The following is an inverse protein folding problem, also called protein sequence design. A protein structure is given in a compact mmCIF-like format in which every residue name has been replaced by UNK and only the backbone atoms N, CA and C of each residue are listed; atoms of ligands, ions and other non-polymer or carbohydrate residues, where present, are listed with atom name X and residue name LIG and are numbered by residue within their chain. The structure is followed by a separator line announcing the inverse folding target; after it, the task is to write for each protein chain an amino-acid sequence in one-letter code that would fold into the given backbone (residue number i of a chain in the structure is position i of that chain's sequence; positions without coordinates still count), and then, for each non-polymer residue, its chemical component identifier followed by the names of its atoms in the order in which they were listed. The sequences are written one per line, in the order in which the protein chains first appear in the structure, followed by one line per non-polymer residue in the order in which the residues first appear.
data_IF_518756916742
#
_entry.id   IF_518756916742
#
_cell.length_a   1.000
_cell.length_b   1.000
_cell.length_c   1.000
_cell.angle_alpha   90.00
_cell.angle_beta   90.00
_cell.angle_gamma   90.00
#
_symmetry.space_group_name_H-M   'P 1'
#
loop_
_entity.id
_entity.type
_entity.pdbx_description
1 polymer ?
#
# COMPACT_ATOMS: atom_id res chain seq x y z
N UNK A 1 9.63 -59.64 -31.18
CA UNK A 1 9.88 -58.49 -30.29
C UNK A 1 9.58 -57.53 -30.57
N UNK A 2 9.06 -56.62 -30.78
CA UNK A 2 9.07 -55.17 -31.31
C UNK A 2 7.52 -54.52 -30.35
N UNK A 3 6.56 -54.50 -30.36
CA UNK A 3 5.24 -53.92 -30.21
C UNK A 3 5.38 -53.42 -28.47
N UNK A 4 6.22 -53.67 -27.55
CA UNK A 4 6.30 -53.30 -26.01
C UNK A 4 6.56 -51.90 -26.36
N UNK A 5 8.13 -51.84 -26.72
CA UNK A 5 8.75 -51.09 -26.19
C UNK A 5 8.35 -49.73 -27.08
N UNK A 6 7.73 -49.50 -28.04
CA UNK A 6 6.71 -48.08 -28.74
C UNK A 6 5.63 -47.82 -27.89
N UNK A 7 5.17 -49.15 -27.25
CA UNK A 7 3.64 -48.45 -26.12
C UNK A 7 4.45 -47.72 -25.39
N UNK A 8 5.44 -47.92 -24.10
CA UNK A 8 6.28 -47.55 -23.16
C UNK A 8 6.71 -46.05 -23.43
N UNK A 9 7.51 -46.00 -24.71
CA UNK A 9 8.08 -44.63 -25.21
C UNK A 9 7.40 -43.94 -25.33
N UNK A 10 5.42 -44.38 -26.10
CA UNK A 10 4.42 -43.00 -26.35
C UNK A 10 3.86 -42.46 -24.64
N UNK A 11 3.57 -43.73 -23.70
CA UNK A 11 3.17 -43.23 -22.79
C UNK A 11 4.04 -42.23 -21.88
N UNK A 12 5.68 -42.56 -21.65
CA UNK A 12 6.61 -41.47 -21.46
C UNK A 12 6.39 -40.13 -22.17
N UNK A 13 6.39 -40.17 -23.24
CA UNK A 13 6.42 -38.88 -24.52
C UNK A 13 4.97 -38.24 -23.73
N UNK A 14 3.85 -38.84 -23.41
CA UNK A 14 2.86 -38.70 -23.09
C UNK A 14 2.50 -37.59 -21.92
N UNK A 15 3.34 -38.72 -20.32
CA UNK A 15 3.79 -37.90 -19.33
C UNK A 15 4.61 -36.56 -19.48
N UNK A 16 5.69 -36.94 -20.07
CA UNK A 16 6.66 -35.55 -20.28
C UNK A 16 5.93 -34.34 -21.17
N UNK A 17 4.73 -34.57 -22.08
CA UNK A 17 4.24 -33.31 -22.17
C UNK A 17 3.17 -33.00 -21.76
N UNK A 18 2.35 -33.41 -20.76
CA UNK A 18 1.59 -32.88 -19.77
C UNK A 18 2.08 -32.32 -18.45
N UNK A 19 3.62 -32.92 -18.29
CA UNK A 19 4.35 -31.97 -17.08
C UNK A 19 4.87 -30.94 -17.85
N UNK A 20 5.41 -30.57 -19.05
CA UNK A 20 5.60 -29.81 -19.99
C UNK A 20 4.70 -28.57 -19.81
N UNK A 21 3.50 -28.99 -19.97
CA UNK A 21 2.56 -28.08 -19.83
C UNK A 21 1.98 -27.57 -18.84
N UNK A 22 1.90 -28.28 -17.70
CA UNK A 22 2.23 -27.89 -16.61
C UNK A 22 2.76 -26.65 -15.83
N UNK A 23 4.42 -27.00 -16.31
CA UNK A 23 5.39 -25.89 -16.19
C UNK A 23 4.69 -24.47 -16.78
N UNK A 24 4.68 -25.00 -18.00
CA UNK A 24 4.22 -23.41 -19.07
C UNK A 24 3.48 -22.59 -18.44
N UNK A 25 2.25 -23.45 -18.15
CA UNK A 25 1.15 -22.80 -17.41
C UNK A 25 1.31 -22.02 -15.87
N UNK A 26 1.77 -22.76 -15.42
CA UNK A 26 2.59 -22.18 -14.16
C UNK A 26 3.94 -20.70 -13.83
N UNK A 27 4.37 -20.85 -15.63
CA UNK A 27 5.29 -20.12 -16.03
C UNK A 27 4.41 -18.81 -16.43
N UNK A 28 3.75 -18.88 -17.00
CA UNK A 28 2.63 -18.05 -17.38
C UNK A 28 1.79 -17.03 -16.42
N UNK A 29 1.39 -17.95 -15.24
CA UNK A 29 0.22 -17.59 -14.04
C UNK A 29 1.71 -16.64 -13.73
N UNK A 30 2.92 -16.72 -13.52
CA UNK A 30 3.90 -16.06 -12.30
C UNK A 30 4.54 -14.91 -13.66
N UNK A 31 4.32 -14.75 -14.89
CA UNK A 31 4.58 -13.65 -15.51
C UNK A 31 3.14 -12.63 -15.49
N UNK A 32 2.10 -13.12 -15.56
CA UNK A 32 0.84 -12.35 -15.25
C UNK A 32 0.29 -11.49 -14.35
N UNK A 33 0.66 -12.35 -13.20
CA UNK A 33 1.25 -11.86 -11.81
C UNK A 33 2.25 -11.04 -11.82
N UNK A 34 3.27 -10.84 -12.16
CA UNK A 34 4.28 -9.77 -12.09
C UNK A 34 3.84 -8.48 -13.06
N UNK A 35 3.52 -8.95 -14.26
CA UNK A 35 3.17 -7.88 -15.30
C UNK A 35 1.39 -7.34 -14.42
N UNK A 36 0.40 -7.52 -13.61
CA UNK A 36 -0.48 -6.92 -13.13
C UNK A 36 -0.07 -5.91 -11.61
N UNK A 37 1.12 -6.65 -10.92
CA UNK A 37 2.01 -6.30 -10.21
C UNK A 37 2.38 -4.95 -10.55
N UNK A 38 2.95 -4.53 -12.09
CA UNK A 38 3.74 -3.56 -12.49
C UNK A 38 2.86 -2.59 -13.03
N UNK A 39 2.06 -2.83 -13.77
CA UNK A 39 0.53 -2.17 -13.59
C UNK A 39 -0.34 -1.09 -12.61
N UNK A 40 -0.21 -2.48 -11.64
CA UNK A 40 -0.65 -1.36 -10.34
C UNK A 40 0.17 -0.51 -9.69
N UNK A 41 1.57 -0.77 -10.13
CA UNK A 41 2.33 -0.05 -9.39
C UNK A 41 2.25 1.34 -10.18
N UNK A 42 2.70 0.78 -11.83
CA UNK A 42 2.72 2.34 -12.73
C UNK A 42 1.49 3.30 -12.61
N UNK A 43 0.35 3.05 -12.04
CA UNK A 43 -1.09 3.29 -11.63
C UNK A 43 -1.08 4.05 -10.89
N UNK A 44 -0.49 3.80 -9.65
CA UNK A 44 -0.31 4.50 -8.20
C UNK A 44 0.67 5.27 -8.88
N UNK A 45 1.29 5.40 -9.30
CA UNK A 45 2.67 6.36 -9.39
C UNK A 45 1.84 7.51 -10.46
N UNK A 46 0.98 7.23 -11.68
CA UNK A 46 0.66 8.61 -12.13
C UNK A 46 -0.95 9.40 -11.13
N UNK A 47 -1.15 8.21 -10.24
CA UNK A 47 -2.27 9.01 -9.45
C UNK A 47 -1.59 9.68 -8.35
N UNK A 48 -0.42 9.77 -8.05
CA UNK A 48 0.64 10.46 -7.07
C UNK A 48 0.89 11.48 -7.83
N UNK A 49 1.33 11.66 -9.66
CA UNK A 49 1.58 12.89 -9.77
C UNK A 49 0.26 13.63 -10.22
N UNK A 50 -1.02 12.95 -10.24
CA UNK A 50 -2.41 13.61 -10.17
C UNK A 50 -2.79 14.64 -8.59
N UNK A 51 -1.84 13.80 -7.84
CA UNK A 51 -2.34 14.32 -6.94
C UNK A 51 -1.26 15.93 -6.08
N UNK A 52 -0.25 15.34 -7.24
CA UNK A 52 0.77 16.54 -6.69
C UNK A 52 0.37 17.66 -7.47
N UNK A 53 -0.53 17.56 -8.07
CA UNK A 53 -1.32 18.86 -9.10
C UNK A 53 -2.00 19.18 -8.07
N UNK A 54 -2.49 18.31 -7.74
CA UNK A 54 -4.13 18.96 -6.80
C UNK A 54 -3.49 19.76 -5.59
N UNK A 55 -2.54 18.82 -4.94
CA UNK A 55 -1.99 19.83 -3.87
C UNK A 55 -1.72 21.09 -4.20
N UNK A 56 -0.74 21.52 -5.66
CA UNK A 56 -0.21 22.34 -5.64
C UNK A 56 -1.39 23.28 -6.31
N UNK A 57 -2.54 23.17 -6.84
CA UNK A 57 -3.72 23.79 -7.22
C UNK A 57 -4.41 24.58 -6.27
N UNK A 58 -4.31 23.54 -5.23
CA UNK A 58 -5.25 24.13 -3.48
C UNK A 58 -3.70 23.98 -2.76
N UNK A 59 -2.51 24.48 -2.46
CA UNK A 59 -1.75 24.41 -2.04
C UNK A 59 -2.11 25.40 -0.76
N UNK A 60 -2.68 26.14 -0.88
CA UNK A 60 -3.03 27.54 0.75
C UNK A 60 -3.90 26.73 1.45
N UNK A 61 -5.13 25.86 1.25
CA UNK A 61 -6.16 24.79 1.89
C UNK A 61 -5.39 24.10 2.26
N UNK A 62 -4.50 22.96 1.60
CA UNK A 62 -4.07 22.41 1.98
C UNK A 62 -3.00 22.73 3.94
N UNK A 63 -2.07 23.52 3.15
CA UNK A 63 -1.16 23.76 4.54
C UNK A 63 -2.06 24.53 5.68
N UNK A 64 -3.23 25.24 5.35
CA UNK A 64 -4.02 25.65 6.88
C UNK A 64 -4.40 24.28 7.40
N UNK A 65 -4.99 23.71 6.32
CA UNK A 65 -5.70 22.05 6.66
C UNK A 65 -4.57 21.35 7.36
N UNK A 66 -3.32 21.01 6.99
CA UNK A 66 -2.54 20.68 7.77
C UNK A 66 -2.24 20.97 9.19
N UNK A 67 -2.14 22.41 8.90
CA UNK A 67 -1.61 22.53 10.16
C UNK A 67 -3.11 22.74 11.44
N UNK A 68 -4.21 22.58 11.28
CA UNK A 68 -5.72 22.28 11.78
C UNK A 68 -6.33 23.60 12.08
N UNK A 69 -5.90 24.80 11.24
CA UNK A 69 -6.47 25.96 11.04
C UNK A 69 -8.28 26.01 10.40
N UNK A 70 -9.00 26.89 10.83
CA UNK A 70 -10.17 26.95 10.76
C UNK A 70 -10.74 26.82 9.01
N UNK A 71 -11.51 26.07 8.69
CA UNK A 71 -11.41 26.31 6.87
C UNK A 71 -13.20 26.11 6.73
N UNK A 72 -13.44 27.09 5.69
CA UNK A 72 -14.88 26.79 5.38
C UNK A 72 -15.25 25.68 4.86
N UNK A 73 -16.60 25.40 4.59
CA UNK A 73 -16.88 23.88 4.44
C UNK A 73 -16.23 23.82 3.05
N UNK A 74 -16.52 24.10 2.12
CA UNK A 74 -15.96 24.35 0.45
C UNK A 74 -14.18 24.09 0.91
N UNK A 75 -13.99 24.52 1.60
CA UNK A 75 -12.14 24.22 1.80
C UNK A 75 -12.12 22.79 2.82
N UNK A 76 -12.81 22.83 3.59
CA UNK A 76 -12.49 21.01 4.37
C UNK A 76 -13.05 20.16 3.40
N UNK A 77 -13.99 19.94 2.30
CA UNK A 77 -14.42 19.07 1.05
C UNK A 77 -12.76 18.79 0.20
N UNK A 78 -12.35 19.85 -0.22
CA UNK A 78 -11.16 19.81 -0.64
C UNK A 78 -10.12 19.47 0.22
N UNK A 79 -9.87 20.08 1.24
CA UNK A 79 -8.97 19.10 2.23
C UNK A 79 -8.84 17.54 2.49
N UNK A 80 -10.21 17.64 3.00
CA UNK A 80 -10.02 15.97 3.56
C UNK A 80 -10.53 15.04 1.98
N UNK A 81 -10.16 15.85 0.56
CA UNK A 81 -10.33 14.97 -0.96
C UNK A 81 -8.86 14.38 -0.77
N UNK A 82 -7.67 15.56 -0.65
CA UNK A 82 -6.94 15.29 -0.49
C UNK A 82 -6.06 14.59 0.68
N UNK A 83 -6.73 14.38 1.61
CA UNK A 83 -5.95 13.93 2.89
C UNK A 83 -6.78 12.19 2.69
N UNK A 84 -7.79 11.88 2.50
CA UNK A 84 -8.49 10.82 1.66
C UNK A 84 -7.14 10.16 1.06
N UNK A 85 -6.94 11.00 -0.09
CA UNK A 85 -5.21 10.52 -0.97
C UNK A 85 -4.23 9.93 -0.53
N UNK A 86 -4.15 10.80 0.61
CA UNK A 86 -2.72 9.99 1.63
C UNK A 86 -2.92 8.97 2.26
N UNK A 87 -3.95 9.00 2.91
CA UNK A 87 -4.04 7.69 3.53
C UNK A 87 -4.63 6.77 2.52
N UNK A 88 -5.21 6.32 1.24
CA UNK A 88 -4.98 6.08 0.70
C UNK A 88 -3.73 5.08 -0.09
N UNK A 89 -2.84 6.22 -0.09
CA UNK A 89 -1.36 6.49 -0.20
C UNK A 89 -0.70 5.03 0.30
N UNK A 90 -0.80 5.03 1.87
CA UNK A 90 -0.13 4.44 2.84
C UNK A 90 -0.92 3.26 3.07
N UNK A 91 -2.41 3.01 3.28
CA UNK A 91 -3.04 2.18 3.12
C UNK A 91 -2.88 0.95 2.11
N UNK A 92 -2.58 1.58 0.61
CA UNK A 92 -2.97 0.79 -0.16
C UNK A 92 -1.45 0.13 -0.50
N UNK A 93 0.07 0.97 0.28
CA UNK A 93 1.48 0.41 0.12
C UNK A 93 0.85 -1.07 1.72
N UNK A 94 0.67 -0.49 2.47
CA UNK A 94 0.53 -1.43 3.98
C UNK A 94 0.10 -2.71 3.08
N UNK A 95 -1.54 -2.85 2.51
CA UNK A 95 -2.06 -3.93 2.02
C UNK A 95 -1.09 -4.39 0.64
N UNK A 96 -0.41 -4.36 0.00
CA UNK A 96 0.71 -4.44 -0.89
C UNK A 96 1.83 -5.36 -0.44
N UNK A 97 2.37 -4.84 0.86
CA UNK A 97 3.36 -5.19 1.32
C UNK A 97 2.75 -6.82 2.19
N UNK A 98 1.95 -6.53 3.00
CA UNK A 98 1.18 -7.87 3.63
C UNK A 98 0.92 -8.80 2.79
N UNK A 99 0.20 -8.55 1.39
CA UNK A 99 -0.18 -9.68 0.55
C UNK A 99 1.04 -9.98 -0.60
N UNK A 100 2.32 -9.08 -0.95
CA UNK A 100 3.03 -9.84 -1.88
C UNK A 100 4.55 -9.80 -1.09
N UNK A 101 4.75 -9.53 -0.42
CA UNK A 101 6.35 -9.93 0.46
C UNK A 101 6.07 -10.50 1.69
N UNK A 102 4.78 -10.59 2.06
CA UNK A 102 5.08 -11.29 3.58
C UNK A 102 5.68 -10.78 4.75
N UNK A 103 5.91 -8.96 4.40
CA UNK A 103 6.91 -8.11 5.17
C UNK A 103 5.99 -7.27 5.93
N UNK A 104 6.24 -6.68 6.94
CA UNK A 104 5.05 -6.01 7.90
C UNK A 104 4.55 -4.72 6.85
N UNK A 105 3.74 -4.58 7.07
CA UNK A 105 3.25 -3.06 6.27
C UNK A 105 3.59 -1.95 7.14
N UNK A 106 4.36 -2.63 8.49
CA UNK A 106 5.14 -1.45 9.89
C UNK A 106 5.96 -0.12 9.33
N UNK A 107 6.30 -0.40 7.59
CA UNK A 107 7.38 0.59 7.64
C UNK A 107 6.56 1.89 6.77
N UNK A 108 4.72 1.42 6.18
CA UNK A 108 3.92 2.25 5.88
C UNK A 108 3.44 2.88 7.27
N UNK A 109 3.16 1.93 8.14
CA UNK A 109 2.18 2.48 8.98
C UNK A 109 3.11 3.52 9.77
N UNK A 110 4.24 3.33 10.26
CA UNK A 110 5.80 3.84 10.25
C UNK A 110 5.53 5.13 9.78
N UNK A 111 6.03 5.26 8.43
CA UNK A 111 5.58 6.20 7.82
C UNK A 111 4.25 7.67 7.52
N UNK A 112 3.29 7.13 7.52
CA UNK A 112 2.19 7.52 7.52
C UNK A 112 2.20 8.32 9.50
N UNK A 113 2.68 7.62 10.23
CA UNK A 113 2.53 8.15 11.56
C UNK A 113 3.69 9.59 11.83
N UNK A 114 4.59 9.24 11.12
CA UNK A 114 5.59 10.81 11.25
C UNK A 114 4.91 11.93 10.42
N UNK A 115 4.35 11.60 9.31
CA UNK A 115 3.39 12.53 9.16
C UNK A 115 2.56 12.94 9.85
N UNK A 116 1.73 12.20 10.45
CA UNK A 116 0.76 12.63 11.50
C UNK A 116 1.11 13.31 12.57
N UNK A 117 2.60 13.21 13.17
CA UNK A 117 2.69 13.40 13.86
C UNK A 117 3.43 15.08 14.01
N UNK A 118 3.36 15.20 12.93
CA UNK A 118 3.50 16.95 12.43
C UNK A 118 2.88 17.40 11.78
N UNK A 119 2.13 17.17 11.16
CA UNK A 119 0.64 17.78 11.05
C UNK A 119 -0.46 17.26 11.48
N UNK A 120 -1.15 18.23 12.63
CA UNK A 120 -2.11 17.78 13.45
C UNK A 120 -3.37 17.79 12.87
N UNK A 121 -3.72 18.39 11.76
CA UNK A 121 -4.96 18.66 10.74
C UNK A 121 -4.69 17.17 10.12
N UNK A 122 -3.97 16.15 9.53
CA UNK A 122 -3.96 15.11 8.94
C UNK A 122 -4.28 14.11 9.94
N UNK A 123 -3.86 14.26 11.01
CA UNK A 123 -4.12 13.24 11.90
C UNK A 123 -5.43 13.71 12.93
N UNK A 124 -6.08 14.11 12.64
CA UNK A 124 -7.05 14.78 13.24
C UNK A 124 -8.30 13.67 12.27
N UNK A 125 -7.90 14.13 10.39
CA UNK A 125 -8.75 13.28 9.61
C UNK A 125 -9.07 12.12 9.57
N UNK A 126 -7.27 11.37 9.84
CA UNK A 126 -6.98 9.93 9.84
C UNK A 126 -7.17 9.25 10.90
N UNK A 127 -7.37 9.89 12.02
CA UNK A 127 -8.12 9.14 13.14
C UNK A 127 -9.28 9.00 13.11
N UNK A 128 -9.93 10.25 12.80
CA UNK A 128 -11.25 9.70 12.83
C UNK A 128 -12.13 8.98 12.00
N UNK A 129 -11.42 9.06 10.58
CA UNK A 129 -11.45 7.98 9.95
C UNK A 129 -11.50 6.60 10.77
N UNK A 130 -9.86 6.29 10.95
CA UNK A 130 -9.90 4.56 11.73
C UNK A 130 -11.48 4.32 12.41
N UNK A 131 -11.48 5.45 13.27
CA UNK A 131 -13.04 5.18 14.55
C UNK A 131 -14.34 5.01 13.49
N UNK A 132 -14.25 5.84 12.63
CA UNK A 132 -15.31 5.75 11.93
C UNK A 132 -15.51 4.19 11.26
N UNK A 133 -14.35 3.26 11.02
CA UNK A 133 -14.30 1.99 10.00
C UNK A 133 -14.43 1.19 11.20
N UNK A 134 -13.66 1.60 12.72
CA UNK A 134 -14.20 0.53 13.71
C UNK A 134 -15.36 0.63 13.97
N UNK A 135 -16.15 1.66 13.87
CA UNK A 135 -17.51 1.56 14.53
C UNK A 135 -18.22 0.61 13.36
N UNK A 136 -18.08 0.46 12.19
CA UNK A 136 -18.81 -0.17 11.42
C UNK A 136 -18.32 -1.62 11.17
N UNK A 137 -17.67 -2.15 12.99
CA UNK A 137 -16.96 -3.41 12.36
C UNK A 137 -16.16 -3.69 11.39
N UNK A 138 -15.05 -2.61 10.40
CA UNK A 138 -14.01 -3.28 9.66
C UNK A 138 -12.87 -2.66 10.81
N UNK A 139 -12.67 -4.25 11.23
CA UNK A 139 -10.87 -4.32 11.64
C UNK A 139 -9.99 -4.28 10.71
N UNK A 140 -9.41 -2.78 11.03
CA UNK A 140 -7.92 -2.28 9.98
C UNK A 140 -6.95 -2.85 10.66
N UNK A 141 -5.73 -3.40 10.84
CA UNK A 141 -4.22 -3.82 10.93
C UNK A 141 -3.75 -2.39 10.69
N UNK A 142 -3.90 -1.79 9.88
CA UNK A 142 -3.26 -0.80 9.53
C UNK A 142 -3.27 0.45 10.28
N UNK A 143 -4.59 0.99 10.96
CA UNK A 143 -4.99 1.67 11.89
C UNK A 143 -4.38 1.42 13.34
N UNK A 144 -4.29 -0.12 13.62
CA UNK A 144 -3.65 0.11 14.75
C UNK A 144 -2.43 0.24 15.32
N UNK A 145 -1.53 -0.26 13.88
CA UNK A 145 -0.19 -0.22 13.65
C UNK A 145 0.38 1.61 13.78
N UNK A 146 -0.26 2.12 12.82
CA UNK A 146 -0.49 3.60 12.56
C UNK A 146 -0.48 4.30 14.19
N UNK A 147 -1.76 3.82 14.81
CA UNK A 147 -1.45 4.63 16.04
C UNK A 147 -0.32 3.92 16.89
N UNK A 148 -0.04 2.71 17.34
CA UNK A 148 1.24 1.71 17.88
C UNK A 148 2.31 2.78 17.26
N UNK A 149 2.70 3.20 16.28
CA UNK A 149 3.73 3.65 15.75
C UNK A 149 3.90 5.43 15.93
N UNK A 150 2.45 6.10 15.89
CA UNK A 150 2.19 7.52 16.26
C UNK A 150 2.50 7.76 17.65
N UNK A 151 2.44 6.87 18.60
CA UNK A 151 2.35 6.68 20.12
C UNK A 151 4.00 6.68 20.58
N UNK A 152 4.76 5.99 19.86
CA UNK A 152 5.77 5.42 19.42
C UNK A 152 6.83 6.84 19.17
N UNK A 153 6.15 7.84 18.17
CA UNK A 153 6.72 8.93 18.11
C UNK A 153 6.73 10.38 18.94
N UNK A 154 5.31 9.99 19.47
CA UNK A 154 4.91 11.26 20.66
C UNK A 154 5.59 10.59 22.27
N UNK A 155 6.14 9.00 22.62
CA UNK A 155 7.10 8.44 23.90
C UNK A 155 7.99 9.16 23.20
N UNK A 156 8.79 9.75 22.27
CA UNK A 156 10.31 9.76 22.17
C UNK A 156 11.02 8.75 21.78
N UNK A 157 9.89 7.21 21.39
CA UNK A 157 11.01 5.67 21.83
C UNK A 157 10.97 5.17 20.39
N UNK A 158 11.00 6.47 19.83
CA UNK A 158 11.46 6.16 18.09
C UNK A 158 12.89 5.61 17.76
N UNK A 159 13.75 4.27 17.73
CA UNK A 159 14.74 3.96 17.17
C UNK A 159 14.39 4.20 15.80
N UNK A 160 15.34 5.15 15.58
CA UNK A 160 15.86 5.50 14.47
C UNK A 160 16.51 4.12 13.76
N UNK A 161 15.77 3.73 12.42
CA UNK A 161 16.52 2.48 11.90
C UNK A 161 18.15 2.57 11.63
N UNK A 162 19.06 2.47 12.55
CA UNK A 162 20.32 2.58 12.67
C UNK A 162 20.66 2.04 10.87
N UNK A 163 21.50 3.35 10.93
CA UNK A 163 21.91 3.67 9.34
C UNK A 163 21.57 4.08 8.42
N UNK A 164 20.40 4.85 8.49
CA UNK A 164 19.62 5.43 6.90
C UNK A 164 19.19 6.71 7.61
N UNK A 165 20.08 8.09 7.06
CA UNK A 165 19.98 9.53 7.04
C UNK A 165 18.61 9.98 6.05
N UNK A 166 17.40 9.83 6.34
CA UNK A 166 16.84 10.49 5.67
C UNK A 166 17.13 11.79 5.31
N UNK A 167 17.49 12.51 4.00
CA UNK A 167 17.70 13.56 3.69
C UNK A 167 16.39 13.48 3.22
N UNK A 168 15.69 14.92 3.63
CA UNK A 168 14.10 15.57 3.54
C UNK A 168 14.89 16.58 2.46
#
# INVERSE_FOLDING_TARGET
MKSSDWRNTAELIGIAAIVASLVFVGLQLRQDRQFALSENAADFNDTMIEYSSVIRENREIWLRGLEGAELTLEEQVVFESVAFAVWQKFSGIYRQSEALFQTSGEMAARQLAGELYIYPGLRNYVLSRCRHRESIGQQISFCDDVREQLKAFEDGTFAQPEGRLYVL
#
